data_IF_794629001694
#
_entry.id   IF_794629001694
#
_cell.length_a   1.000
_cell.length_b   1.000
_cell.length_c   1.000
_cell.angle_alpha   90.00
_cell.angle_beta   90.00
_cell.angle_gamma   90.00
#
_symmetry.space_group_name_H-M   'P 1'
#
loop_
_entity.id
_entity.type
_entity.pdbx_description
1 polymer ?
#
# COMPACT_ATOMS: atom_id res chain seq x y z
N UNK A 1 32.16 -0.38 4.61
CA UNK A 1 31.75 0.73 3.91
C UNK A 1 32.77 1.44 3.20
N UNK A 2 32.41 2.15 2.04
CA UNK A 2 33.88 3.05 1.77
C UNK A 2 34.38 3.69 2.73
N UNK A 3 35.62 4.06 2.80
CA UNK A 3 36.34 5.15 3.48
C UNK A 3 35.72 6.04 3.96
N UNK A 4 35.42 6.68 2.36
CA UNK A 4 34.69 8.10 2.41
C UNK A 4 33.15 8.28 2.64
N UNK A 5 32.62 7.55 3.04
CA UNK A 5 31.25 7.42 3.58
C UNK A 5 31.11 7.58 5.23
N UNK A 6 31.96 7.30 5.69
CA UNK A 6 32.60 7.30 6.95
C UNK A 6 33.37 8.23 7.84
N UNK A 7 34.04 9.51 6.76
CA UNK A 7 34.64 9.87 6.81
C UNK A 7 33.84 11.27 6.70
N UNK A 8 33.06 11.54 5.45
CA UNK A 8 31.79 12.33 5.55
C UNK A 8 31.06 12.27 6.40
N UNK A 9 30.66 11.07 7.14
CA UNK A 9 29.12 11.13 8.57
C UNK A 9 30.42 11.84 9.43
N UNK A 10 31.48 11.21 9.90
CA UNK A 10 31.94 11.92 11.12
C UNK A 10 31.80 13.67 10.90
N UNK A 11 32.42 14.00 10.14
CA UNK A 11 32.43 15.51 9.56
C UNK A 11 31.04 15.83 9.83
N UNK A 12 29.86 15.06 9.32
CA UNK A 12 28.35 15.37 9.50
C UNK A 12 27.99 15.60 11.36
N UNK A 13 28.74 14.60 11.94
CA UNK A 13 28.60 14.83 13.30
C UNK A 13 28.99 15.75 14.48
N UNK A 14 29.81 15.81 13.85
CA UNK A 14 30.52 17.04 14.81
C UNK A 14 30.01 18.19 14.52
N UNK A 15 29.72 18.51 13.26
CA UNK A 15 28.63 19.71 12.77
C UNK A 15 27.15 19.87 13.17
N UNK A 16 26.68 19.12 13.54
CA UNK A 16 25.77 18.84 14.22
C UNK A 16 25.35 18.86 15.64
N UNK A 17 26.55 18.10 16.09
CA UNK A 17 26.92 18.40 17.51
C UNK A 17 27.33 19.72 18.11
N UNK A 18 27.58 20.76 17.15
CA UNK A 18 28.16 21.88 17.25
C UNK A 18 26.55 22.72 17.72
N UNK A 19 25.61 22.06 16.88
CA UNK A 19 23.68 22.67 17.38
C UNK A 19 23.52 21.60 18.18
N UNK A 20 24.12 21.01 18.76
CA UNK A 20 22.97 20.12 20.03
C UNK A 20 22.21 19.24 19.81
N UNK A 21 22.87 18.59 18.30
CA UNK A 21 21.73 17.60 18.02
C UNK A 21 22.68 16.14 17.77
N UNK A 22 22.19 15.19 18.10
CA UNK A 22 22.68 13.69 18.09
C UNK A 22 22.15 13.03 17.20
N UNK A 23 23.18 12.70 15.93
CA UNK A 23 23.23 11.97 14.62
C UNK A 23 22.35 10.81 15.28
N UNK A 24 23.48 9.92 15.72
CA UNK A 24 23.46 8.60 16.12
C UNK A 24 22.16 8.92 17.13
N UNK A 25 21.94 9.49 18.01
CA UNK A 25 20.41 9.38 18.73
C UNK A 25 19.14 9.31 17.76
N UNK A 26 19.45 10.26 16.59
CA UNK A 26 18.11 10.69 15.96
C UNK A 26 18.37 9.28 14.65
N UNK A 27 19.19 8.75 13.68
CA UNK A 27 19.29 7.68 13.45
C UNK A 27 18.66 6.41 13.83
N UNK A 28 19.23 5.98 15.43
CA UNK A 28 18.59 4.72 16.23
C UNK A 28 16.88 5.05 16.17
N UNK A 29 16.46 6.46 15.94
CA UNK A 29 14.80 7.02 16.44
C UNK A 29 14.48 6.84 15.43
N UNK A 30 14.67 7.12 13.60
CA UNK A 30 14.79 6.98 12.47
C UNK A 30 14.32 5.49 12.33
N UNK A 31 15.34 4.87 12.60
CA UNK A 31 15.08 3.52 12.75
C UNK A 31 13.64 2.38 13.12
N UNK A 32 13.30 3.42 13.70
CA UNK A 32 11.91 2.64 14.85
C UNK A 32 10.47 3.35 14.21
N UNK A 33 10.69 4.17 13.39
CA UNK A 33 9.71 4.55 12.82
C UNK A 33 8.83 4.14 11.31
N UNK A 34 7.84 3.34 11.92
CA UNK A 34 7.69 2.82 10.48
C UNK A 34 6.82 3.62 9.04
N UNK A 35 6.66 3.45 8.02
CA UNK A 35 6.61 4.05 7.04
C UNK A 35 6.02 2.58 6.01
N UNK A 36 4.20 3.50 5.69
CA UNK A 36 3.25 2.65 5.29
C UNK A 36 3.21 2.87 4.04
N UNK A 37 3.62 2.17 2.79
CA UNK A 37 3.55 2.26 1.60
C UNK A 37 2.71 1.85 0.88
N UNK A 38 2.18 2.90 0.24
CA UNK A 38 0.83 2.89 -0.55
C UNK A 38 1.43 1.47 -1.67
N UNK A 39 -0.28 -0.03 -1.61
CA UNK A 39 0.39 -1.15 -2.83
C UNK A 39 -0.11 -0.74 -4.33
N UNK A 40 -1.18 0.56 -4.25
CA UNK A 40 -1.87 0.99 -5.51
C UNK A 40 -0.55 1.38 -6.23
N UNK A 41 0.58 1.92 -6.11
CA UNK A 41 1.73 2.39 -6.71
C UNK A 41 1.95 1.09 -7.91
N UNK A 42 2.04 -0.34 -7.55
CA UNK A 42 2.62 -1.31 -8.36
C UNK A 42 1.80 -1.69 -9.29
N UNK A 43 0.70 -1.12 -9.50
CA UNK A 43 -0.60 -1.50 -11.14
C UNK A 43 -1.84 -0.85 -11.44
N UNK A 44 -1.23 0.70 -10.94
CA UNK A 44 -1.58 2.10 -11.60
C UNK A 44 -3.47 2.27 -10.66
N UNK A 45 -3.56 1.11 -9.30
CA UNK A 45 -4.82 1.28 -8.93
C UNK A 45 -5.89 0.45 -9.26
N UNK A 46 -5.63 -0.77 -10.25
CA UNK A 46 -6.22 -1.79 -10.98
C UNK A 46 -7.14 -2.27 -9.73
N UNK A 47 -5.99 -2.51 -8.88
CA UNK A 47 -6.54 -4.11 -8.40
C UNK A 47 -6.20 -5.69 -8.87
N UNK A 48 -7.01 -6.19 -8.18
CA UNK A 48 -7.48 -7.72 -8.68
C UNK A 48 -8.37 -8.41 -9.18
N UNK A 49 -9.63 -7.60 -8.51
CA UNK A 49 -10.91 -8.10 -8.70
C UNK A 49 -11.90 -8.08 -9.92
N UNK A 50 -10.85 -6.84 -10.71
CA UNK A 50 -11.73 -6.64 -12.20
C UNK A 50 -10.80 -5.94 -13.09
N UNK A 51 -9.49 -6.31 -13.18
CA UNK A 51 -8.86 -5.50 -14.25
C UNK A 51 -9.12 -4.61 -15.33
N UNK A 52 -10.16 -4.83 -15.76
CA UNK A 52 -10.84 -4.16 -17.18
C UNK A 52 -11.93 -2.90 -16.81
N UNK A 53 -12.14 -2.93 -15.67
CA UNK A 53 -13.12 -1.79 -14.97
C UNK A 53 -12.61 -0.34 -15.42
N UNK A 54 -11.36 -0.20 -15.01
CA UNK A 54 -9.82 1.33 -15.54
C UNK A 54 -10.87 1.95 -13.70
N UNK A 55 -9.77 2.86 -13.73
CA UNK A 55 -9.99 3.87 -12.86
C UNK A 55 -11.33 5.14 -12.84
N UNK A 56 -11.68 5.04 -11.69
CA UNK A 56 -12.88 5.89 -11.47
C UNK A 56 -12.60 6.69 -10.56
N UNK A 57 -14.00 7.42 -9.93
CA UNK A 57 -14.10 8.16 -8.36
C UNK A 57 -13.30 9.24 -8.50
N UNK A 58 -12.83 10.24 -9.62
CA UNK A 58 -12.04 11.15 -9.87
C UNK A 58 -10.53 11.12 -9.44
N UNK A 59 -10.00 10.09 -9.74
CA UNK A 59 -8.12 9.92 -10.09
C UNK A 59 -7.90 9.16 -10.84
N UNK A 60 -6.88 9.17 -11.10
CA UNK A 60 -6.04 8.80 -12.26
C UNK A 60 -4.91 8.44 -12.24
N UNK A 61 -4.57 7.44 -12.76
CA UNK A 61 -3.17 6.99 -12.73
C UNK A 61 -2.51 7.21 -14.31
N UNK A 62 -1.48 8.18 -14.98
CA UNK A 62 -0.75 8.70 -16.28
C UNK A 62 0.27 8.02 -16.50
N UNK A 63 0.62 8.05 -17.25
CA UNK A 63 1.60 7.21 -18.13
C UNK A 63 1.87 5.56 -18.79
N UNK A 64 2.40 5.32 -19.65
CA UNK A 64 2.37 4.35 -20.19
C UNK A 64 3.78 3.35 -19.87
N UNK A 65 4.22 3.73 -18.81
CA UNK A 65 5.29 2.91 -18.75
C UNK A 65 4.98 1.04 -18.38
N UNK A 66 5.86 0.45 -18.88
CA UNK A 66 5.77 -1.13 -18.93
C UNK A 66 6.13 -1.65 -17.77
N UNK A 67 5.62 -2.60 -17.01
CA UNK A 67 6.22 -3.60 -16.67
C UNK A 67 4.97 -3.43 -14.50
N UNK A 68 3.85 -2.83 -14.93
CA UNK A 68 2.97 -2.99 -13.81
C UNK A 68 2.77 -4.23 -13.38
N UNK A 69 2.79 -4.45 -12.33
CA UNK A 69 2.35 -5.98 -11.41
C UNK A 69 0.73 -5.88 -11.91
N UNK A 70 0.47 -7.23 -12.29
CA UNK A 70 -0.65 -7.70 -12.84
C UNK A 70 -1.76 -8.92 -11.69
N UNK A 71 -0.86 -9.23 -10.75
CA UNK A 71 -0.78 -10.23 -9.98
C UNK A 71 -1.03 -9.67 -8.54
N UNK A 72 -1.30 -10.66 -7.69
CA UNK A 72 -0.73 -10.60 -6.13
C UNK A 72 0.52 -10.86 -5.75
N UNK A 73 0.93 -11.99 -6.62
CA UNK A 73 2.52 -12.39 -6.78
C UNK A 73 2.92 -11.37 -7.38
N UNK A 74 3.13 -10.90 -8.58
CA UNK A 74 3.76 -10.07 -9.20
C UNK A 74 4.19 -8.93 -8.07
N UNK A 75 3.01 -8.20 -7.62
CA UNK A 75 2.85 -7.07 -6.48
C UNK A 75 3.70 -7.21 -5.73
N UNK A 76 3.53 -8.15 -4.54
CA UNK A 76 4.80 -9.06 -3.69
C UNK A 76 6.10 -9.21 -3.95
N UNK A 77 6.61 -9.26 -5.18
CA UNK A 77 7.48 -9.38 -5.37
C UNK A 77 8.41 -8.09 -5.94
N UNK A 78 7.80 -6.93 -6.41
CA UNK A 78 7.89 -5.65 -6.76
C UNK A 78 8.00 -4.82 -5.62
N UNK A 79 7.26 -5.00 -4.43
CA UNK A 79 7.42 -4.34 -3.37
C UNK A 79 8.34 -5.15 -2.43
N UNK A 80 8.84 -6.17 -2.48
CA UNK A 80 9.94 -7.19 -1.87
C UNK A 80 11.46 -6.23 -2.78
N UNK A 81 11.44 -5.94 -3.75
CA UNK A 81 12.70 -5.52 -4.46
C UNK A 81 12.29 -3.62 -4.16
N UNK A 82 11.16 -3.06 -3.48
CA UNK A 82 11.12 -1.78 -3.25
C UNK A 82 11.97 -2.02 -1.85
N UNK A 83 11.58 -2.92 -0.87
CA UNK A 83 11.83 -3.06 0.49
C UNK A 83 12.99 -2.87 0.85
N UNK A 84 13.70 -4.00 -0.15
CA UNK A 84 15.43 -4.07 -0.13
C UNK A 84 15.60 -3.33 -0.18
N UNK A 85 15.21 -1.97 -1.14
CA UNK A 85 16.03 -0.82 -1.16
C UNK A 85 15.74 0.32 -0.28
N UNK A 86 15.00 0.19 0.74
CA UNK A 86 14.58 1.05 1.87
C UNK A 86 14.70 0.71 2.64
N UNK A 87 15.86 1.61 3.75
CA UNK A 87 16.19 1.47 5.06
C UNK A 87 14.65 1.57 6.03
N UNK A 88 14.83 0.61 7.25
CA UNK A 88 13.80 0.79 8.05
C UNK A 88 12.91 -0.39 8.21
N UNK A 89 11.70 -0.30 9.11
CA UNK A 89 10.87 -1.13 9.21
C UNK A 89 9.67 -0.91 8.32
N UNK A 90 8.81 -1.09 8.21
CA UNK A 90 8.05 -0.54 6.98
C UNK A 90 6.54 -1.42 7.27
N UNK A 91 5.39 -0.82 6.60
CA UNK A 91 4.14 -1.15 6.48
C UNK A 91 3.88 -1.48 4.78
N UNK A 92 2.62 -2.42 4.74
CA UNK A 92 2.06 -2.30 3.75
C UNK A 92 0.39 -1.51 3.68
N UNK A 93 0.17 -0.71 3.27
CA UNK A 93 -1.47 -0.26 3.67
C UNK A 93 -2.01 -0.48 1.79
N UNK A 94 -3.10 -1.81 2.39
CA UNK A 94 -3.50 -2.69 1.44
C UNK A 94 -5.26 -1.35 0.98
N UNK A 95 -5.71 -1.77 -0.49
CA UNK A 95 -7.16 -1.37 -0.12
C UNK A 95 -7.80 -3.04 -0.46
N UNK A 96 -8.95 -3.25 -0.42
CA UNK A 96 -9.87 -4.20 -0.49
C UNK A 96 -10.06 -4.69 -2.06
N UNK A 97 -9.51 -3.92 -3.19
CA UNK A 97 -9.64 -4.22 -4.34
C UNK A 97 -8.17 -5.49 -4.86
N UNK A 98 -7.14 -5.52 -3.83
CA UNK A 98 -5.89 -6.26 -3.67
C UNK A 98 -6.43 -7.56 -3.01
N UNK A 99 -7.25 -7.47 -2.65
CA UNK A 99 -8.01 -8.95 -2.67
C UNK A 99 -7.19 -10.38 -3.44
N UNK A 100 -6.74 -11.33 -2.65
CA UNK A 100 -6.40 -12.75 -3.45
C UNK A 100 -7.47 -13.99 -3.44
N UNK A 101 -8.19 -13.69 -3.88
CA UNK A 101 -9.47 -14.73 -4.24
C UNK A 101 -8.87 -16.07 -4.78
N UNK A 102 -7.81 -16.47 -5.65
CA UNK A 102 -7.47 -17.48 -6.02
C UNK A 102 -8.12 -17.14 -7.30
N UNK A 103 -8.43 -16.38 -8.01
CA UNK A 103 -9.39 -16.44 -8.97
C UNK A 103 -11.15 -16.29 -8.90
N UNK A 104 -11.48 -16.68 -7.56
CA UNK A 104 -13.22 -16.30 -7.84
C UNK A 104 -13.76 -15.27 -7.64
N UNK A 105 -14.46 -15.20 -8.62
CA UNK A 105 -15.07 -13.67 -8.41
C UNK A 105 -16.26 -13.22 -7.28
N UNK A 106 -16.03 -12.42 -6.48
CA UNK A 106 -16.41 -12.00 -5.30
C UNK A 106 -16.88 -10.14 -5.58
N UNK A 107 -17.91 -9.96 -4.86
CA UNK A 107 -18.36 -8.60 -4.48
C UNK A 107 -18.01 -7.82 -3.46
N UNK A 108 -17.74 -6.62 -3.61
CA UNK A 108 -16.85 -6.40 -2.71
C UNK A 108 -17.51 -5.99 -1.08
N UNK A 109 -18.94 -6.46 -0.76
CA UNK A 109 -19.55 -6.79 0.74
C UNK A 109 -19.16 -8.22 0.50
N UNK A 110 -18.62 -9.15 -0.27
CA UNK A 110 -18.29 -10.76 0.28
C UNK A 110 -17.19 -10.76 0.79
N UNK A 111 -15.98 -9.58 0.52
CA UNK A 111 -14.90 -9.92 1.15
C UNK A 111 -14.56 -10.34 2.89
N UNK A 112 -13.56 -10.92 3.07
CA UNK A 112 -13.45 -11.60 4.10
C UNK A 112 -12.36 -11.56 4.86
N UNK A 113 -11.47 -11.75 5.95
CA UNK A 113 -10.03 -11.66 6.13
C UNK A 113 -9.12 -13.02 5.39
N UNK A 114 -9.94 -14.01 5.80
CA UNK A 114 -9.29 -15.22 4.67
C UNK A 114 -8.94 -14.70 3.06
N UNK A 115 -9.41 -14.08 2.13
CA UNK A 115 -8.91 -13.45 0.76
C UNK A 115 -7.55 -12.81 1.37
N UNK A 116 -7.14 -12.66 2.35
CA UNK A 116 -5.96 -11.76 2.83
C UNK A 116 -4.79 -12.37 3.18
N UNK A 117 -5.35 -13.90 3.57
CA UNK A 117 -3.99 -14.53 4.17
C UNK A 117 -3.32 -14.57 3.56
N UNK A 118 -3.16 -14.77 2.30
CA UNK A 118 -1.33 -14.58 1.40
C UNK A 118 -0.92 -13.09 2.11
N UNK A 119 -1.41 -12.06 2.17
CA UNK A 119 -0.84 -10.71 2.48
C UNK A 119 -0.21 -10.74 3.82
N UNK A 120 -1.00 -11.41 4.72
CA UNK A 120 -0.72 -11.86 6.37
C UNK A 120 0.45 -12.37 5.94
N UNK A 121 0.53 -13.47 5.26
CA UNK A 121 1.13 -14.68 5.67
C UNK A 121 2.88 -13.71 5.14
N UNK A 122 2.76 -13.05 4.00
CA UNK A 122 3.78 -12.42 3.17
C UNK A 122 4.48 -11.38 4.27
N UNK A 123 3.89 -10.44 4.95
CA UNK A 123 3.92 -9.63 5.97
C UNK A 123 4.63 -10.10 6.66
N UNK A 124 4.22 -10.82 7.69
CA UNK A 124 4.62 -11.73 8.48
C UNK A 124 6.06 -12.60 8.63
N UNK A 125 6.12 -12.68 7.02
CA UNK A 125 7.20 -13.30 7.02
C UNK A 125 8.62 -12.10 6.50
N UNK A 126 8.21 -10.89 6.12
CA UNK A 126 8.73 -9.89 5.82
C UNK A 126 8.87 -8.69 7.11
N UNK A 127 8.24 -8.96 8.27
CA UNK A 127 8.45 -8.50 9.55
C UNK A 127 7.52 -6.80 9.24
N UNK A 128 6.61 -7.04 8.16
CA UNK A 128 5.83 -5.77 7.85
C UNK A 128 4.42 -5.65 8.03
N UNK A 129 3.65 -4.36 9.30
CA UNK A 129 2.61 -4.20 9.84
C UNK A 129 1.86 -4.23 8.33
N UNK A 130 0.04 -4.32 8.51
CA UNK A 130 -0.71 -3.78 7.56
C UNK A 130 -1.48 -2.96 7.84
N UNK A 131 -1.93 -2.12 6.77
CA UNK A 131 -2.64 -1.04 6.68
C UNK A 131 -3.70 -1.08 5.99
N UNK A 132 -4.69 -1.16 6.22
CA UNK A 132 -6.40 -1.40 5.03
C UNK A 132 -6.78 -0.44 5.10
N UNK A 133 -7.89 -0.55 3.50
CA UNK A 133 -9.18 0.74 2.98
C UNK A 133 -9.82 -0.26 2.35
N UNK A 134 -10.95 0.25 2.84
CA UNK A 134 -12.47 -0.33 1.94
C UNK A 134 -12.13 0.56 0.80
N UNK A 135 -12.38 -0.22 -0.29
CA UNK A 135 -12.50 1.14 -2.03
C UNK A 135 -13.85 0.83 -2.41
N UNK A 136 -13.84 2.63 -2.07
CA UNK A 136 -15.26 3.09 -2.29
C UNK A 136 -15.44 3.44 -4.28
N UNK A 137 -14.70 3.10 -5.25
CA UNK A 137 -14.32 3.64 -6.16
C UNK A 137 -14.59 2.62 -7.06
N UNK A 138 -14.38 2.74 -8.50
CA UNK A 138 -14.44 2.02 -9.83
C UNK A 138 -15.08 0.79 -9.76
N UNK A 139 -16.39 1.30 -9.38
CA UNK A 139 -17.59 -0.08 -9.18
C UNK A 139 -18.86 0.30 -9.58
N UNK A 140 -19.74 -0.85 -10.24
CA UNK A 140 -21.37 0.03 -10.79
C UNK A 140 -21.58 0.30 -9.76
N UNK A 141 -21.42 0.16 -7.93
CA UNK A 141 -22.27 1.02 -7.20
C UNK A 141 -21.70 2.14 -7.13
N UNK A 142 -20.93 2.40 -7.52
CA UNK A 142 -20.49 4.03 -7.62
C UNK A 142 -20.29 4.77 -8.63
N UNK A 143 -21.14 4.56 -9.62
CA UNK A 143 -20.88 5.05 -11.04
C UNK A 143 -22.20 6.27 -11.26
N UNK A 144 -22.81 6.39 -10.25
CA UNK A 144 -23.25 7.60 -9.79
C UNK A 144 -22.84 8.33 -8.99
N UNK A 145 -21.65 8.43 -8.81
CA UNK A 145 -20.83 9.51 -8.43
C UNK A 145 -20.89 9.20 -6.64
N UNK A 146 -21.87 8.75 -6.09
CA UNK A 146 -22.04 8.84 -4.87
C UNK A 146 -22.25 7.23 -3.99
N UNK A 147 -21.50 7.25 -2.93
CA UNK A 147 -21.82 5.59 -2.31
C UNK A 147 -22.20 5.75 -0.94
N UNK A 148 -21.73 5.58 -0.04
CA UNK A 148 -22.01 5.99 1.81
C UNK A 148 -23.03 7.22 1.59
N UNK A 149 -22.90 8.31 0.79
CA UNK A 149 -23.75 9.63 0.82
C UNK A 149 -24.84 9.20 -0.47
N UNK A 150 -24.92 8.34 -1.05
CA UNK A 150 -25.92 7.69 -2.15
C UNK A 150 -27.41 8.38 -1.39
N UNK A 151 -27.93 8.93 -2.20
CA UNK A 151 -29.82 8.76 -1.99
C UNK A 151 -30.37 7.72 -2.12
N UNK A 152 -29.91 6.61 -2.68
CA UNK A 152 -30.11 5.03 -3.34
C UNK A 152 -29.92 4.40 -2.09
N UNK A 153 -30.73 4.03 -0.99
CA UNK A 153 -31.29 2.83 0.05
C UNK A 153 -29.79 1.44 -0.14
N UNK A 154 -30.30 1.14 -1.40
CA UNK A 154 -29.50 -0.39 -1.66
C UNK A 154 -28.27 -0.01 -2.34
N UNK A 155 -27.27 1.11 -2.50
CA UNK A 155 -26.68 1.56 -2.80
C UNK A 155 -25.24 2.18 -1.58
N UNK A 156 -26.46 2.69 -0.73
CA UNK A 156 -25.64 2.96 0.63
C UNK A 156 -25.43 1.94 1.67
N UNK A 157 -26.15 0.75 1.55
CA UNK A 157 -26.41 -0.04 2.36
C UNK A 157 -24.91 -1.42 1.88
N UNK A 158 -24.93 -1.54 0.54
CA UNK A 158 -23.92 -2.07 0.10
C UNK A 158 -22.80 -1.58 0.55
N UNK A 159 -22.50 -0.27 0.54
CA UNK A 159 -21.65 0.26 0.93
C UNK A 159 -20.73 0.13 2.17
N UNK A 160 -21.96 0.21 3.31
CA UNK A 160 -21.99 0.63 4.22
C UNK A 160 -21.51 -1.33 4.51
N UNK A 161 -22.11 -2.15 4.36
CA UNK A 161 -21.60 -3.69 4.16
C UNK A 161 -20.14 -3.67 3.89
N UNK A 162 -19.40 -3.41 2.76
CA UNK A 162 -18.33 -3.22 2.28
C UNK A 162 -16.66 -2.17 3.60
N UNK A 163 -17.48 -1.48 4.22
CA UNK A 163 -17.05 -0.85 5.31
C UNK A 163 -17.21 -1.20 6.65
N UNK A 164 -17.53 -2.27 7.03
CA UNK A 164 -18.23 -3.24 7.93
C UNK A 164 -16.60 -4.11 8.31
#
# INVERSE_FOLDING_TARGET
>A
MSNSIEQAYTLAQERYAALGVDTDAALEKLATIPISLHCWQGDDVIGFEDPDRGLSGGIMATGNYPGKARTPDELRQDLDMAYSLIPGTHRLNLHAIYGDSDGAKLDRNDWQPHHFDKWIAWAKENNHGIDFNPTCFSHPMADSGFTLASLDQGVRDFWIEHCR
#
